data_IF_941243001029
#
_entry.id   IF_941243001029
#
_cell.length_a   1.000
_cell.length_b   1.000
_cell.length_c   1.000
_cell.angle_alpha   90.00
_cell.angle_beta   90.00
_cell.angle_gamma   90.00
#
_symmetry.space_group_name_H-M   'P 1'
#
loop_
_entity.id
_entity.type
_entity.pdbx_description
1 polymer ?
#
# COMPACT_ATOMS: atom_id res chain seq x y z
N UNK A 1 -42.92 6.96 1.18
CA UNK A 1 -42.20 7.98 1.71
C UNK A 1 -40.33 7.43 2.18
N UNK A 2 -40.74 6.66 3.64
CA UNK A 2 -39.46 6.48 4.49
C UNK A 2 -38.06 5.72 3.54
N UNK A 3 -38.25 4.66 2.19
CA UNK A 3 -37.32 4.63 1.55
C UNK A 3 -36.69 5.87 0.72
N UNK A 4 -37.35 6.68 0.32
CA UNK A 4 -36.96 7.70 -0.57
C UNK A 4 -35.05 8.17 -0.09
N UNK A 5 -34.61 8.81 -0.75
CA UNK A 5 -33.69 9.84 -0.22
C UNK A 5 -33.35 10.39 0.24
N UNK A 6 -34.98 11.15 0.80
CA UNK A 6 -35.15 11.89 1.92
C UNK A 6 -35.06 11.29 3.35
N UNK A 7 -35.52 10.05 3.29
CA UNK A 7 -35.57 9.38 4.25
C UNK A 7 -34.31 8.40 5.04
N UNK A 8 -33.04 9.02 4.20
CA UNK A 8 -32.43 8.42 4.19
C UNK A 8 -30.99 8.65 5.50
N UNK A 9 -30.37 7.80 6.41
CA UNK A 9 -29.67 8.51 7.69
C UNK A 9 -28.21 9.04 7.22
N UNK A 10 -27.80 8.26 5.80
CA UNK A 10 -26.53 8.76 5.16
C UNK A 10 -26.47 10.23 4.47
N UNK A 11 -25.84 11.31 4.53
CA UNK A 11 -25.97 12.76 4.07
C UNK A 11 -25.50 12.01 2.63
N UNK A 12 -26.47 12.23 1.34
CA UNK A 12 -26.02 11.97 -0.24
C UNK A 12 -25.23 12.91 -0.20
N UNK A 13 -24.99 14.01 0.17
CA UNK A 13 -23.78 14.67 -0.53
C UNK A 13 -22.41 14.55 0.19
N UNK A 14 -22.62 13.54 1.04
CA UNK A 14 -21.18 12.87 1.42
C UNK A 14 -20.58 12.07 0.98
N UNK A 15 -21.88 11.29 -0.11
CA UNK A 15 -20.92 10.17 -1.05
C UNK A 15 -19.68 10.55 -1.43
N UNK A 16 -19.29 11.66 -1.59
CA UNK A 16 -18.28 12.38 -2.40
C UNK A 16 -17.42 13.33 -1.94
N UNK A 17 -16.22 13.75 -2.07
CA UNK A 17 -15.69 14.66 -1.25
C UNK A 17 -15.88 15.69 -0.80
N UNK A 18 -16.52 16.14 -0.13
CA UNK A 18 -16.93 17.30 0.47
C UNK A 18 -16.01 18.21 1.21
N UNK A 19 -14.81 17.22 1.58
CA UNK A 19 -13.92 18.11 3.03
C UNK A 19 -13.07 19.27 1.55
N UNK A 20 -12.53 19.97 1.81
CA UNK A 20 -11.24 20.92 1.70
C UNK A 20 -10.28 20.03 1.46
N UNK A 21 -9.77 20.02 0.17
CA UNK A 21 -8.71 19.22 0.13
C UNK A 21 -7.35 20.26 -0.28
N UNK A 22 -7.22 21.25 -0.21
CA UNK A 22 -6.05 22.12 0.09
C UNK A 22 -5.54 22.55 1.37
N UNK A 23 -5.94 21.90 2.17
CA UNK A 23 -5.24 22.56 3.06
C UNK A 23 -3.98 21.07 3.65
N UNK A 24 -2.74 21.68 4.94
CA UNK A 24 -2.01 20.83 4.72
C UNK A 24 -2.17 19.32 5.07
N UNK A 25 -1.66 17.86 4.78
CA UNK A 25 -1.84 16.89 4.86
C UNK A 25 -2.31 16.49 5.96
N UNK A 26 -1.23 16.72 7.52
CA UNK A 26 -1.33 16.76 8.74
C UNK A 26 -2.79 17.01 9.33
N UNK A 27 -3.88 17.91 8.61
CA UNK A 27 -5.38 18.41 8.81
C UNK A 27 -5.83 17.33 8.16
N UNK A 28 -5.45 16.13 7.78
CA UNK A 28 -6.51 14.87 7.22
C UNK A 28 -6.25 13.66 8.14
N UNK A 29 -6.94 12.81 8.27
CA UNK A 29 -7.34 11.58 8.60
C UNK A 29 -7.41 11.05 7.43
N UNK A 30 -5.83 10.04 7.40
CA UNK A 30 -5.31 9.12 6.37
C UNK A 30 -5.85 7.71 6.74
N UNK A 31 -6.51 7.11 5.49
CA UNK A 31 -7.32 5.69 5.58
C UNK A 31 -5.52 4.86 5.76
N UNK A 32 -5.42 4.31 6.66
CA UNK A 32 -4.01 3.36 6.72
C UNK A 32 -4.77 2.01 6.95
N UNK A 33 -3.49 1.00 6.38
CA UNK A 33 -3.79 -0.17 6.38
C UNK A 33 -2.42 -1.19 6.81
N UNK A 34 -2.35 -1.43 8.32
CA UNK A 34 -1.29 -2.56 8.76
C UNK A 34 -1.80 -3.99 8.27
N UNK A 35 -0.82 -3.87 7.95
CA UNK A 35 -0.32 -5.74 7.31
C UNK A 35 -1.22 -6.23 6.02
N UNK A 36 -1.32 -5.31 5.10
CA UNK A 36 -1.66 -5.26 3.93
C UNK A 36 -1.49 -6.92 3.00
N UNK A 37 -0.32 -7.07 2.88
CA UNK A 37 0.35 -8.41 2.35
C UNK A 37 -0.42 -10.13 3.08
N UNK A 38 -0.89 -9.82 4.17
CA UNK A 38 -1.32 -11.13 5.07
C UNK A 38 -2.38 -10.53 4.34
N UNK A 39 -2.95 -12.41 3.44
CA UNK A 39 -3.78 -12.87 3.33
C UNK A 39 -4.14 -13.46 4.52
N UNK A 40 -4.26 -13.16 6.05
CA UNK A 40 -4.17 -14.54 7.12
C UNK A 40 -3.76 -14.23 8.16
N UNK A 41 -4.11 -15.33 9.40
CA UNK A 41 -3.27 -14.61 10.72
C UNK A 41 -1.72 -14.41 10.15
N UNK A 42 -1.00 -13.63 11.02
CA UNK A 42 0.03 -13.04 11.07
C UNK A 42 0.94 -13.92 11.27
N UNK A 43 1.28 -15.61 11.36
CA UNK A 43 1.83 -16.39 11.56
C UNK A 43 2.39 -16.98 10.45
N UNK A 44 1.13 -17.09 8.93
CA UNK A 44 0.85 -17.96 8.13
C UNK A 44 0.27 -17.13 6.61
N UNK A 45 0.08 -16.49 6.38
CA UNK A 45 -0.30 -15.38 5.35
C UNK A 45 0.78 -15.39 4.70
N UNK A 46 0.48 -15.48 3.56
CA UNK A 46 1.58 -15.41 2.19
C UNK A 46 1.59 -14.03 1.63
N UNK A 47 3.07 -13.46 1.67
CA UNK A 47 2.97 -12.37 1.12
C UNK A 47 2.46 -12.15 -0.64
N UNK A 48 1.62 -11.53 -0.89
CA UNK A 48 1.16 -11.49 -2.71
C UNK A 48 0.97 -9.86 -2.93
N UNK A 49 1.51 -10.14 -4.15
CA UNK A 49 0.68 -8.58 -4.35
C UNK A 49 -0.68 -8.20 -4.63
N UNK A 50 -1.23 -9.06 -4.52
CA UNK A 50 -2.99 -8.86 -4.87
C UNK A 50 -3.59 -8.40 -3.45
N UNK A 51 -2.56 -8.57 -2.21
CA UNK A 51 -2.68 -7.66 -0.99
C UNK A 51 -2.83 -6.08 -0.96
N UNK A 52 -1.86 -5.65 -1.39
CA UNK A 52 -1.73 -4.40 -2.28
C UNK A 52 -2.36 -3.98 -2.77
N UNK A 53 -2.62 -4.53 -3.67
CA UNK A 53 -3.98 -4.50 -4.83
C UNK A 53 -5.22 -3.95 -3.69
N UNK A 54 -5.48 -5.18 -3.13
CA UNK A 54 -7.14 -4.78 -2.89
C UNK A 54 -7.18 -4.24 -0.94
N UNK A 55 -5.75 -3.41 -0.81
CA UNK A 55 -6.51 -2.12 -0.04
C UNK A 55 -6.45 -1.19 -0.86
N UNK A 56 -5.26 -0.74 -1.63
CA UNK A 56 -5.65 0.30 -2.58
C UNK A 56 -7.30 0.09 -3.00
N UNK A 57 -7.92 -0.80 -3.35
CA UNK A 57 -9.06 -0.89 -3.76
C UNK A 57 -10.36 -0.51 -2.87
N UNK A 58 -9.52 -0.70 -1.81
CA UNK A 58 -10.43 -0.10 -0.54
C UNK A 58 -10.43 0.90 0.19
N UNK A 59 -9.57 1.96 -0.35
CA UNK A 59 -9.46 3.22 -0.33
C UNK A 59 -7.94 3.38 0.81
N UNK A 60 -7.38 2.68 1.06
CA UNK A 60 -6.33 2.85 1.78
C UNK A 60 -5.06 3.87 0.65
N UNK A 61 -4.76 4.85 1.74
CA UNK A 61 -3.68 6.33 1.02
C UNK A 61 -2.44 6.06 2.18
N UNK A 62 -2.33 5.15 2.96
CA UNK A 62 -1.23 4.55 3.38
C UNK A 62 -0.89 3.09 3.83
N UNK A 63 0.16 2.55 3.38
CA UNK A 63 0.28 1.52 3.78
C UNK A 63 1.89 1.00 3.95
N UNK A 64 1.28 0.34 5.84
CA UNK A 64 2.19 0.39 6.53
C UNK A 64 3.38 -0.81 6.35
N UNK A 65 4.20 -0.42 7.27
CA UNK A 65 5.15 -0.79 8.48
C UNK A 65 5.60 -2.21 7.76
N UNK A 66 4.78 -3.54 8.15
CA UNK A 66 4.90 -4.81 8.03
C UNK A 66 4.51 -4.96 6.20
N UNK A 67 3.55 -4.30 5.59
CA UNK A 67 3.42 -4.36 4.23
C UNK A 67 4.59 -4.34 3.29
N UNK A 68 5.64 -3.23 3.39
CA UNK A 68 6.59 -3.19 2.44
C UNK A 68 8.05 -3.69 3.83
N UNK A 69 8.20 -4.76 3.21
CA UNK A 69 9.52 -5.11 2.92
C UNK A 69 10.84 -4.86 4.20
N UNK A 70 10.69 -6.03 4.75
CA UNK A 70 12.10 -6.33 5.18
C UNK A 70 13.26 -6.73 4.00
N UNK A 71 13.58 -5.59 2.80
CA UNK A 71 14.04 -5.95 2.19
C UNK A 71 15.55 -6.61 1.99
N UNK A 72 15.46 -7.80 1.97
CA UNK A 72 16.37 -8.76 2.50
C UNK A 72 17.28 -8.66 0.74
N UNK A 73 18.82 -9.33 0.94
CA UNK A 73 19.25 -9.76 0.16
C UNK A 73 19.23 -10.68 -0.75
N UNK A 74 18.29 -10.07 -1.89
CA UNK A 74 17.64 -11.37 -3.01
C UNK A 74 18.66 -12.20 -3.88
N UNK A 75 18.94 -13.28 -4.17
CA UNK A 75 19.49 -14.68 -5.18
C UNK A 75 19.45 -13.21 -6.71
N UNK A 76 21.07 -12.88 -6.45
CA UNK A 76 21.24 -12.46 -8.18
C UNK A 76 21.28 -10.71 -7.36
N UNK A 77 20.80 -10.13 -6.34
CA UNK A 77 21.21 -8.48 -6.07
C UNK A 77 20.13 -7.88 -6.44
N UNK A 78 19.04 -8.65 -6.27
CA UNK A 78 17.43 -7.82 -6.73
C UNK A 78 17.07 -8.00 -5.14
N UNK A 79 16.38 -6.78 -4.64
CA UNK A 79 15.46 -6.29 -3.13
C UNK A 79 14.29 -7.16 -3.61
N UNK A 80 14.06 -7.92 -2.23
CA UNK A 80 12.92 -9.02 -2.13
C UNK A 80 12.36 -8.43 -0.82
N UNK A 81 10.62 -8.66 -0.94
CA UNK A 81 10.35 -8.36 0.11
C UNK A 81 9.34 -9.64 0.53
N UNK A 82 9.60 -10.07 1.76
CA UNK A 82 9.46 -10.99 2.83
C UNK A 82 8.90 -10.58 4.29
N UNK A 83 8.87 -11.38 4.93
CA UNK A 83 8.90 -11.04 6.53
C UNK A 83 9.69 -11.90 7.43
N UNK A 84 10.43 -11.38 8.44
CA UNK A 84 11.50 -11.84 8.96
C UNK A 84 11.40 -12.64 9.83
N UNK A 85 11.32 -13.86 10.77
CA UNK A 85 11.06 -14.96 11.50
C UNK A 85 9.40 -16.02 10.80
N UNK A 86 9.12 -15.77 9.68
CA UNK A 86 7.86 -16.66 8.97
C UNK A 86 8.52 -17.53 7.99
N UNK A 87 7.73 -18.44 7.53
CA UNK A 87 7.98 -19.12 6.29
C UNK A 87 6.93 -18.98 5.38
N UNK A 88 6.90 -17.26 4.92
CA UNK A 88 6.43 -16.31 4.09
C UNK A 88 7.22 -16.90 2.86
N UNK A 89 6.69 -16.88 1.90
CA UNK A 89 7.34 -16.79 0.05
C UNK A 89 7.32 -15.58 0.43
N UNK A 90 8.67 -15.02 -0.27
CA UNK A 90 8.83 -13.59 -0.81
C UNK A 90 8.75 -13.31 -2.37
N UNK A 91 8.65 -11.68 -2.29
CA UNK A 91 8.06 -11.25 -3.59
C UNK A 91 8.95 -10.19 -4.31
N UNK A 92 9.52 -10.25 -5.55
CA UNK A 92 10.32 -9.25 -5.69
C UNK A 92 9.66 -7.55 -5.49
N UNK A 93 10.46 -6.87 -4.93
CA UNK A 93 10.24 -5.22 -5.39
C UNK A 93 9.63 -4.97 -6.11
N UNK A 94 9.94 -4.95 -7.15
CA UNK A 94 9.64 -4.18 -8.56
C UNK A 94 8.12 -5.06 -8.94
N UNK A 95 8.01 -6.00 -8.51
CA UNK A 95 6.66 -6.23 -9.08
C UNK A 95 5.47 -6.13 -8.17
N UNK A 96 6.19 -5.87 -6.86
CA UNK A 96 5.10 -4.93 -5.86
C UNK A 96 4.69 -3.40 -6.41
N UNK A 97 6.31 -2.90 -6.95
CA UNK A 97 5.78 -1.17 -7.11
C UNK A 97 4.93 -1.55 -8.31
N UNK A 98 5.39 -2.23 -9.50
CA UNK A 98 4.32 -2.19 -10.76
C UNK A 98 2.88 -2.42 -10.43
N UNK A 99 2.73 -3.28 -9.21
CA UNK A 99 1.36 -3.22 -9.17
C UNK A 99 1.11 -2.52 -8.35
N UNK A 100 1.42 -1.65 -7.73
CA UNK A 100 1.20 -0.55 -6.99
C UNK A 100 0.83 0.92 -8.03
N UNK A 101 1.95 0.67 -8.69
CA UNK A 101 1.83 2.04 -9.42
C UNK A 101 0.68 1.73 -10.37
N UNK A 102 0.48 0.62 -10.97
CA UNK A 102 -1.47 0.40 -11.84
C UNK A 102 -2.35 0.73 -11.11
N UNK A 103 -2.54 0.60 -9.60
CA UNK A 103 -3.52 1.38 -8.91
C UNK A 103 -3.84 1.83 -7.94
N UNK A 104 -2.85 2.32 -7.66
CA UNK A 104 -2.70 3.92 -6.97
C UNK A 104 -3.48 4.94 -7.15
N UNK A 105 -3.52 5.14 -8.23
CA UNK A 105 -4.70 6.21 -8.80
C UNK A 105 -6.00 6.17 -9.01
N UNK A 106 -6.01 5.13 -8.94
CA UNK A 106 -7.39 4.13 -9.93
C UNK A 106 -8.13 4.42 -9.19
N UNK A 107 -8.51 4.47 -8.18
CA UNK A 107 -9.91 4.69 -6.92
C UNK A 107 -10.03 5.66 -6.50
N UNK A 108 -8.85 6.19 -5.99
CA UNK A 108 -8.88 7.88 -5.94
C UNK A 108 -7.48 8.57 -5.83
N UNK A 109 -7.43 10.05 -6.74
CA UNK A 109 -6.79 10.98 -6.94
C UNK A 109 -5.88 11.77 -6.29
N UNK A 110 -6.01 11.01 -4.63
CA UNK A 110 -5.11 11.68 -3.49
C UNK A 110 -3.77 10.81 -3.35
N UNK A 111 -2.50 11.68 -2.87
CA UNK A 111 -1.51 11.11 -2.72
C UNK A 111 -1.44 9.50 -2.17
N UNK A 112 -0.36 8.63 -2.58
CA UNK A 112 -0.29 7.10 -1.23
C UNK A 112 0.83 7.18 -0.75
N UNK A 113 0.83 7.00 0.07
CA UNK A 113 1.88 7.14 1.20
C UNK A 113 2.65 5.87 1.25
N UNK A 114 3.69 5.45 0.89
CA UNK A 114 4.38 4.26 1.12
C UNK A 114 5.36 4.44 2.39
N UNK A 115 5.14 3.37 3.35
CA UNK A 115 6.38 3.08 4.41
C UNK A 115 7.47 2.09 4.31
N UNK A 116 8.55 2.39 4.22
CA UNK A 116 9.60 1.58 3.50
C UNK A 116 10.81 0.95 5.40
N UNK A 117 10.26 0.14 5.57
CA UNK A 117 10.93 -1.10 6.63
C UNK A 117 12.52 -1.19 6.14
N UNK A 118 13.45 -0.49 6.08
CA UNK A 118 14.90 -0.92 5.26
C UNK A 118 15.47 -1.56 5.72
N UNK A 119 15.94 -3.04 5.52
CA UNK A 119 17.02 -3.75 6.16
C UNK A 119 17.73 -4.32 5.08
N UNK A 120 17.93 -3.55 3.79
CA UNK A 120 19.28 -3.88 2.85
C UNK A 120 20.58 -3.57 3.35
N UNK A 121 21.45 -4.37 2.94
CA UNK A 121 22.71 -4.21 2.61
C UNK A 121 22.58 -2.20 1.75
N UNK A 122 23.76 -1.70 1.50
CA UNK A 122 23.97 -0.36 1.10
C UNK A 122 23.75 -0.67 -0.63
N UNK A 123 24.67 -1.97 -0.94
CA UNK A 123 24.56 -2.42 -2.73
C UNK A 123 23.63 -2.38 -2.96
N UNK A 124 22.05 -2.87 -2.03
CA UNK A 124 20.52 -3.55 -1.96
C UNK A 124 19.96 -2.28 -1.93
N UNK A 125 19.99 -1.47 -0.84
CA UNK A 125 19.28 0.13 -0.91
C UNK A 125 19.56 1.11 -2.12
N UNK A 126 21.07 1.17 -3.32
CA UNK A 126 20.74 1.86 -4.21
C UNK A 126 20.00 0.55 -4.93
N UNK A 127 20.12 -0.60 -5.51
CA UNK A 127 19.50 -1.47 -5.85
C UNK A 127 17.22 -1.12 -5.78
N UNK A 128 17.49 -0.72 -5.11
CA UNK A 128 15.67 -0.52 -4.30
C UNK A 128 15.58 1.22 -4.56
N UNK A 129 16.25 1.77 -4.63
CA UNK A 129 16.21 3.10 -5.13
C UNK A 129 16.28 3.42 -6.76
N UNK A 130 16.69 2.41 -7.22
CA UNK A 130 16.47 2.43 -8.84
C UNK A 130 15.88 1.66 -9.21
N UNK A 131 15.04 0.95 -8.52
CA UNK A 131 13.32 0.36 -8.50
C UNK A 131 12.28 1.39 -8.51
N UNK A 132 12.82 2.22 -7.30
CA UNK A 132 11.48 3.00 -7.52
C UNK A 132 11.53 4.30 -8.52
N UNK A 133 13.00 4.71 -8.69
CA UNK A 133 13.07 5.29 -10.07
C UNK A 133 12.10 4.65 -11.96
N UNK A 134 12.93 3.95 -11.66
CA UNK A 134 12.61 3.18 -12.96
C UNK A 134 11.23 3.02 -13.06
N UNK A 135 10.29 2.76 -11.88
CA UNK A 135 9.16 2.51 -12.17
C UNK A 135 7.83 3.50 -12.17
N UNK A 136 8.85 4.81 -11.82
CA UNK A 136 8.11 6.13 -11.63
C UNK A 136 8.30 6.56 -12.98
N UNK A 137 9.02 6.13 -13.51
CA UNK A 137 9.41 6.14 -14.98
C UNK A 137 8.66 6.28 -16.27
#
# INVERSE_FOLDING_TARGET
MLRSRWGSVLQVDHEKVFQDMNQPLSNYFVNSSHNTYLMGIQIKGEATVEGYINAIKKGARLLERKCLVDVLDGASGEPCITHRGTLVASIFLRDALQAIKSYAFRYSPYPLILTIENHCSLQQQEAMARAFVEVNT
#
